data_IF_681109693043
#
_entry.id   IF_681109693043
#
_cell.length_a   1.000
_cell.length_b   1.000
_cell.length_c   1.000
_cell.angle_alpha   90.00
_cell.angle_beta   90.00
_cell.angle_gamma   90.00
#
_symmetry.space_group_name_H-M   'P 1'
#
loop_
_entity.id
_entity.type
_entity.pdbx_description
1 polymer ?
#
# COMPACT_ATOMS: atom_id res chain seq x y z
N UNK A 1 -41.78 7.07 4.98
CA UNK A 1 -40.86 8.67 4.16
C UNK A 1 -39.07 7.63 3.30
N UNK A 2 -38.82 6.44 2.25
CA UNK A 2 -37.88 6.25 2.07
C UNK A 2 -37.11 7.72 1.29
N UNK A 3 -36.06 8.11 1.88
CA UNK A 3 -35.27 9.19 1.16
C UNK A 3 -34.42 8.38 -0.01
N UNK A 4 -35.24 8.18 -1.00
CA UNK A 4 -34.35 8.25 -2.17
C UNK A 4 -32.82 8.86 -2.15
N UNK A 5 -31.78 8.47 -2.53
CA UNK A 5 -30.45 9.33 -2.51
C UNK A 5 -30.78 10.02 -4.24
N UNK A 6 -30.41 11.22 -3.79
CA UNK A 6 -30.87 12.41 -5.34
C UNK A 6 -30.12 11.38 -6.40
N UNK A 7 -30.95 11.52 -7.39
CA UNK A 7 -30.33 11.14 -8.73
C UNK A 7 -29.02 12.13 -9.23
N UNK A 8 -27.80 11.87 -9.64
CA UNK A 8 -26.87 13.47 -9.67
C UNK A 8 -27.30 13.48 -10.98
N UNK A 9 -28.16 13.64 -11.41
CA UNK A 9 -28.23 13.92 -13.19
C UNK A 9 -26.61 14.95 -13.51
N UNK A 10 -25.78 14.88 -14.00
CA UNK A 10 -25.07 15.38 -14.42
C UNK A 10 -25.36 16.75 -15.45
N UNK A 11 -25.13 17.58 -15.22
CA UNK A 11 -26.05 19.32 -16.21
C UNK A 11 -25.27 19.38 -17.42
N UNK A 12 -25.79 19.79 -18.54
CA UNK A 12 -24.76 20.03 -19.93
C UNK A 12 -23.68 20.67 -19.52
N UNK A 13 -23.72 21.47 -18.48
CA UNK A 13 -22.38 22.46 -18.53
C UNK A 13 -21.09 21.73 -17.51
N UNK A 14 -21.44 20.07 -16.67
CA UNK A 14 -20.26 19.21 -16.95
C UNK A 14 -19.66 18.71 -17.66
N UNK A 15 -20.93 18.16 -18.83
CA UNK A 15 -20.28 17.16 -19.82
C UNK A 15 -19.82 18.78 -21.07
N UNK A 16 -19.72 20.12 -20.86
CA UNK A 16 -18.92 21.14 -21.70
C UNK A 16 -17.81 21.10 -20.90
N UNK A 17 -17.72 21.40 -19.64
CA UNK A 17 -16.50 21.55 -19.26
C UNK A 17 -15.24 20.07 -19.03
N UNK A 18 -16.10 19.06 -19.03
CA UNK A 18 -15.72 17.45 -19.41
C UNK A 18 -14.96 17.72 -20.60
N UNK A 19 -15.77 17.83 -21.93
CA UNK A 19 -15.28 17.77 -22.70
C UNK A 19 -14.26 18.92 -23.28
N UNK A 20 -14.32 20.02 -22.93
CA UNK A 20 -13.26 21.26 -23.07
C UNK A 20 -11.76 20.73 -22.79
N UNK A 21 -11.73 20.18 -21.18
CA UNK A 21 -10.10 19.86 -21.01
C UNK A 21 -9.91 18.72 -21.28
N UNK A 22 -10.85 17.23 -21.01
CA UNK A 22 -10.11 16.11 -21.94
C UNK A 22 -10.13 16.20 -23.25
N UNK A 23 -11.17 16.56 -24.20
CA UNK A 23 -10.97 16.72 -25.78
C UNK A 23 -9.65 17.63 -26.53
N UNK A 24 -8.99 18.41 -26.06
CA UNK A 24 -7.38 19.10 -26.25
C UNK A 24 -6.44 18.03 -25.35
N UNK A 25 -6.46 17.54 -24.20
CA UNK A 25 -5.67 16.61 -23.74
C UNK A 25 -5.43 15.13 -24.62
N UNK A 26 -6.46 15.05 -24.90
CA UNK A 26 -6.57 13.06 -25.81
C UNK A 26 -6.19 13.57 -27.53
N UNK A 27 -6.68 15.12 -27.89
CA UNK A 27 -5.68 15.28 -29.03
C UNK A 27 -4.15 15.23 -29.17
N UNK A 28 -3.72 16.16 -27.96
CA UNK A 28 -2.59 16.16 -28.01
C UNK A 28 -1.96 14.66 -27.30
N UNK A 29 -2.42 13.91 -27.11
CA UNK A 29 -2.26 12.47 -26.82
C UNK A 29 -2.26 11.99 -28.24
N UNK A 30 -2.56 12.14 -28.96
CA UNK A 30 -3.25 11.52 -29.83
C UNK A 30 -1.96 11.83 -31.26
N UNK A 31 -1.88 12.88 -31.08
CA UNK A 31 -0.84 13.66 -31.83
C UNK A 31 0.44 13.63 -31.51
N UNK A 32 1.03 13.59 -30.17
CA UNK A 32 2.13 12.51 -29.79
C UNK A 32 2.35 11.27 -29.83
N UNK A 33 0.91 10.43 -30.37
CA UNK A 33 1.73 9.05 -30.91
C UNK A 33 1.61 8.92 -32.56
N UNK A 34 0.79 9.60 -32.94
CA UNK A 34 1.10 9.97 -34.57
C UNK A 34 2.50 10.18 -35.18
N UNK A 35 2.55 11.47 -33.99
CA UNK A 35 4.18 11.72 -34.30
C UNK A 35 5.25 11.04 -34.47
N UNK A 36 5.02 10.14 -33.35
CA UNK A 36 6.00 8.79 -33.18
C UNK A 36 6.14 8.26 -33.75
N UNK A 37 4.59 8.02 -34.63
CA UNK A 37 4.80 6.88 -35.93
C UNK A 37 5.32 7.86 -37.35
N UNK A 38 5.09 8.85 -37.09
CA UNK A 38 5.30 9.59 -38.50
C UNK A 38 6.98 9.61 -39.04
N UNK A 39 7.61 9.84 -37.75
CA UNK A 39 8.85 9.94 -37.30
C UNK A 39 9.90 8.96 -38.14
N UNK A 40 10.35 8.71 -39.34
CA UNK A 40 10.98 7.80 -39.87
C UNK A 40 12.27 7.41 -39.87
N UNK A 41 13.11 8.33 -38.84
CA UNK A 41 14.32 8.47 -38.35
C UNK A 41 14.28 7.71 -36.93
N UNK A 42 12.94 7.43 -36.43
CA UNK A 42 13.30 6.45 -35.67
C UNK A 42 13.24 4.70 -35.53
N UNK A 43 14.52 3.74 -34.95
CA UNK A 43 14.13 2.76 -35.24
C UNK A 43 12.56 2.01 -34.22
N UNK A 44 12.21 1.19 -34.95
CA UNK A 44 11.10 0.32 -34.71
C UNK A 44 10.71 0.16 -33.42
N UNK A 45 12.27 -0.30 -32.01
CA UNK A 45 12.32 -0.58 -31.32
C UNK A 45 12.09 0.84 -30.26
N UNK A 46 12.72 1.69 -30.46
CA UNK A 46 12.86 3.28 -30.01
C UNK A 46 11.58 3.51 -30.56
N UNK A 47 10.72 3.24 -31.50
CA UNK A 47 8.86 3.90 -31.10
C UNK A 47 8.15 3.20 -30.01
N UNK A 48 8.79 1.95 -30.28
CA UNK A 48 7.51 0.95 -29.19
C UNK A 48 7.91 1.46 -27.35
N UNK A 49 9.79 2.27 -27.25
CA UNK A 49 9.87 2.50 -25.60
C UNK A 49 9.36 4.10 -25.46
N UNK A 50 9.24 5.02 -26.64
CA UNK A 50 8.69 6.01 -26.48
C UNK A 50 6.71 5.84 -26.05
N UNK A 51 6.38 5.12 -26.82
CA UNK A 51 4.92 5.03 -26.55
C UNK A 51 4.88 4.30 -25.45
N UNK A 52 5.43 3.21 -24.80
CA UNK A 52 5.15 2.85 -23.35
C UNK A 52 5.49 4.34 -22.56
N UNK A 53 6.67 5.17 -22.71
CA UNK A 53 7.15 6.56 -21.77
C UNK A 53 6.06 7.28 -21.86
N UNK A 54 5.21 7.11 -23.10
CA UNK A 54 3.71 8.50 -23.43
C UNK A 54 2.48 7.80 -22.49
N UNK A 55 2.43 6.44 -22.54
CA UNK A 55 1.43 5.55 -21.75
C UNK A 55 1.72 5.75 -20.47
N UNK A 56 2.78 5.81 -19.96
CA UNK A 56 2.98 5.57 -18.47
C UNK A 56 3.36 6.58 -17.75
N UNK A 57 4.06 8.03 -18.79
CA UNK A 57 3.80 9.27 -18.01
C UNK A 57 2.60 10.16 -16.89
N UNK A 58 1.40 10.14 -17.37
CA UNK A 58 0.38 10.08 -16.30
C UNK A 58 0.69 9.53 -14.98
N UNK A 59 0.91 8.18 -15.13
CA UNK A 59 0.77 7.45 -13.98
C UNK A 59 1.88 7.69 -12.80
N UNK A 60 3.35 7.97 -13.71
CA UNK A 60 4.16 8.47 -12.80
C UNK A 60 4.24 9.28 -11.51
N UNK A 61 3.43 10.29 -11.77
CA UNK A 61 3.44 11.43 -10.35
C UNK A 61 2.37 10.56 -9.45
N UNK A 62 1.38 9.52 -9.77
CA UNK A 62 0.71 9.05 -8.86
C UNK A 62 1.49 7.78 -8.27
N UNK A 63 2.60 7.32 -8.91
CA UNK A 63 3.61 6.12 -8.50
C UNK A 63 4.35 6.61 -7.43
N UNK A 64 5.31 8.04 -8.23
CA UNK A 64 5.84 8.48 -7.70
C UNK A 64 5.22 8.76 -5.82
N UNK A 65 3.97 9.56 -6.03
CA UNK A 65 3.33 9.80 -4.59
C UNK A 65 2.76 8.21 -3.97
N UNK A 66 2.81 7.34 -4.28
CA UNK A 66 2.39 6.01 -3.56
C UNK A 66 3.57 5.75 -2.98
N UNK A 67 4.74 5.48 -3.86
CA UNK A 67 6.11 5.06 -3.22
C UNK A 67 6.19 6.00 -2.20
N UNK A 68 6.15 7.13 -2.19
CA UNK A 68 7.03 8.18 -0.98
C UNK A 68 5.62 7.91 0.03
N UNK A 69 4.24 8.05 -0.32
CA UNK A 69 3.56 7.68 0.89
C UNK A 69 4.20 6.37 1.87
N UNK A 70 4.48 7.22 2.99
CA UNK A 70 4.90 6.23 4.56
C UNK A 70 3.47 5.40 4.55
N UNK A 71 3.57 3.84 5.06
CA UNK A 71 2.52 3.16 5.17
C UNK A 71 1.97 3.98 6.59
N UNK A 72 1.00 3.34 6.90
CA UNK A 72 0.36 3.69 8.30
C UNK A 72 0.23 5.46 8.66
N UNK A 73 0.29 5.86 7.34
CA UNK A 73 0.06 7.61 7.26
C UNK A 73 -1.13 8.35 7.54
N UNK A 74 -2.65 7.20 8.22
CA UNK A 74 -3.71 7.55 8.05
C UNK A 74 -3.94 7.13 9.59
N UNK A 75 -4.81 7.25 10.36
CA UNK A 75 -4.97 6.91 11.99
C UNK A 75 -5.97 5.86 11.66
N UNK A 76 -6.44 5.41 11.15
CA UNK A 76 -7.33 4.29 10.15
C UNK A 76 -6.24 3.00 9.76
N UNK A 77 -5.03 3.36 8.67
CA UNK A 77 -3.86 2.70 8.39
C UNK A 77 -3.08 2.32 9.34
N UNK A 78 -2.93 2.88 10.39
CA UNK A 78 -2.08 2.11 11.48
C UNK A 78 -2.70 1.42 12.28
N UNK A 79 -4.47 1.71 13.19
CA UNK A 79 -5.03 0.59 13.46
C UNK A 79 -5.43 -0.72 12.39
N UNK A 80 -5.37 -0.22 11.38
CA UNK A 80 -5.75 -1.51 10.70
C UNK A 80 -4.34 -2.42 10.83
N UNK A 81 -3.23 -2.01 10.60
CA UNK A 81 -1.79 -2.90 10.79
C UNK A 81 -1.40 -3.11 12.19
N UNK A 82 -1.84 -2.41 13.34
CA UNK A 82 -1.85 -3.04 14.20
C UNK A 82 -2.54 -3.60 14.75
N UNK A 83 -4.03 -3.63 14.38
CA UNK A 83 -4.97 -5.09 14.37
C UNK A 83 -4.53 -6.00 13.71
N UNK A 84 -4.05 -6.25 12.61
CA UNK A 84 -3.36 -7.14 11.96
C UNK A 84 -2.47 -8.15 12.68
N UNK A 85 -1.68 -6.96 13.29
CA UNK A 85 -0.31 -7.40 13.90
C UNK A 85 -0.63 -7.81 15.13
N UNK A 86 -1.74 -7.44 15.79
CA UNK A 86 -2.27 -8.62 17.53
C UNK A 86 -2.66 -9.56 17.17
N UNK A 87 -3.84 -10.00 15.80
CA UNK A 87 -4.44 -10.98 15.40
C UNK A 87 -3.08 -11.99 14.85
N UNK A 88 -2.10 -11.75 14.32
CA UNK A 88 -1.40 -12.51 14.17
C UNK A 88 -0.34 -13.28 15.36
N UNK A 89 -0.13 -12.29 16.49
CA UNK A 89 0.58 -12.43 18.00
C UNK A 89 -0.27 -13.30 17.91
N UNK A 90 -1.71 -13.48 18.10
CA UNK A 90 -2.91 -13.78 19.30
C UNK A 90 -2.58 -15.34 18.09
N UNK A 91 -2.56 -15.60 17.17
CA UNK A 91 -2.17 -16.67 16.59
C UNK A 91 -1.30 -17.87 16.18
N UNK A 92 -0.30 -17.11 16.65
CA UNK A 92 1.06 -17.73 16.79
C UNK A 92 1.76 -17.61 18.31
N UNK A 93 1.19 -17.33 18.99
CA UNK A 93 1.87 -16.87 20.24
C UNK A 93 1.35 -18.57 21.28
N UNK A 94 1.95 -19.05 21.99
CA UNK A 94 2.07 -19.73 22.89
C UNK A 94 0.92 -19.84 23.21
N UNK A 95 -0.07 -20.70 23.83
CA UNK A 95 -1.45 -20.33 24.54
C UNK A 95 -1.32 -20.90 25.86
N UNK A 96 0.14 -21.81 25.80
CA UNK A 96 -0.17 -22.33 27.67
C UNK A 96 1.74 -21.74 27.76
N UNK A 97 1.62 -21.47 29.59
CA UNK A 97 3.09 -21.14 30.10
C UNK A 97 4.16 -21.85 29.66
N UNK A 98 3.83 -23.21 29.70
CA UNK A 98 4.76 -24.37 29.56
C UNK A 98 5.55 -24.11 28.11
N UNK A 99 5.14 -23.82 26.95
CA UNK A 99 6.00 -23.47 25.55
C UNK A 99 6.30 -22.49 25.69
N UNK A 100 5.96 -21.15 26.52
CA UNK A 100 6.32 -20.00 26.41
C UNK A 100 7.85 -19.92 27.33
N UNK A 101 7.51 -20.99 28.49
CA UNK A 101 8.86 -21.05 29.39
C UNK A 101 10.22 -21.80 28.70
N UNK A 102 9.60 -22.77 27.75
CA UNK A 102 10.53 -23.71 26.68
C UNK A 102 11.33 -22.93 26.20
N UNK A 103 10.63 -21.51 24.95
CA UNK A 103 11.15 -21.00 24.09
C UNK A 103 12.14 -19.76 25.20
N UNK A 104 11.68 -19.18 26.13
CA UNK A 104 12.23 -18.31 27.12
C UNK A 104 13.87 -18.97 27.44
N UNK A 105 13.81 -20.40 27.78
CA UNK A 105 14.96 -21.14 28.15
C UNK A 105 16.15 -21.11 27.17
N UNK A 106 15.23 -21.82 25.85
CA UNK A 106 16.07 -21.80 24.31
C UNK A 106 16.45 -20.55 23.79
N UNK A 107 15.94 -19.52 23.89
CA UNK A 107 16.91 -18.03 24.19
C UNK A 107 17.81 -17.77 24.91
N UNK A 108 17.49 -18.53 26.32
CA UNK A 108 18.94 -18.21 27.38
C UNK A 108 20.20 -18.33 26.69
N UNK A 109 19.39 -20.18 26.23
CA UNK A 109 21.03 -21.15 25.98
C UNK A 109 21.60 -20.46 24.90
N UNK A 110 20.59 -20.13 24.11
CA UNK A 110 21.61 -19.50 22.82
C UNK A 110 21.86 -18.01 23.38
N UNK A 111 21.75 -17.31 24.55
CA UNK A 111 22.86 -16.67 24.97
C UNK A 111 22.05 -15.10 24.01
N UNK A 112 20.80 -15.07 23.98
CA UNK A 112 19.92 -13.85 23.37
C UNK A 112 19.16 -13.47 24.98
N UNK A 113 19.23 -13.69 25.80
CA UNK A 113 18.97 -13.60 27.24
C UNK A 113 20.10 -13.74 28.10
N UNK A 114 20.15 -12.18 29.06
CA UNK A 114 21.21 -12.29 30.11
C UNK A 114 20.68 -13.36 31.55
N UNK A 115 21.14 -13.47 32.33
CA UNK A 115 20.40 -14.63 33.06
C UNK A 115 19.53 -13.49 34.15
N UNK A 116 19.52 -12.30 34.49
CA UNK A 116 18.78 -11.43 35.25
C UNK A 116 17.34 -10.97 33.83
N UNK A 117 17.98 -11.19 32.98
CA UNK A 117 16.20 -10.88 31.98
C UNK A 117 15.60 -12.31 32.08
N UNK A 118 16.30 -13.36 32.00
CA UNK A 118 15.83 -15.05 31.85
C UNK A 118 14.56 -15.06 33.20
N UNK A 119 15.44 -14.41 34.27
CA UNK A 119 14.72 -14.64 35.63
C UNK A 119 13.68 -13.57 36.12
N UNK A 120 13.43 -12.42 35.39
CA UNK A 120 12.44 -11.37 35.54
C UNK A 120 11.41 -12.24 34.32
N UNK A 121 11.65 -12.26 33.33
CA UNK A 121 10.72 -12.95 32.30
C UNK A 121 10.09 -13.87 32.74
N UNK A 122 11.09 -14.99 33.36
CA UNK A 122 10.30 -16.43 34.27
C UNK A 122 9.03 -16.28 35.12
N UNK A 123 9.29 -15.61 36.04
CA UNK A 123 8.41 -14.71 37.07
C UNK A 123 7.34 -14.41 36.51
N UNK A 124 7.69 -13.66 35.31
CA UNK A 124 5.87 -12.72 34.95
C UNK A 124 4.96 -13.53 34.05
N UNK A 125 5.21 -14.85 33.62
CA UNK A 125 4.87 -15.98 32.63
C UNK A 125 4.44 -16.63 34.10
N UNK A 126 5.20 -17.18 34.75
CA UNK A 126 4.39 -17.85 35.85
C UNK A 126 3.63 -17.50 36.83
N UNK A 127 3.86 -16.09 36.94
CA UNK A 127 2.71 -15.35 37.84
C UNK A 127 1.61 -15.29 36.99
N UNK A 128 1.28 -15.24 35.83
CA UNK A 128 -0.22 -14.93 34.72
C UNK A 128 -0.42 -16.12 34.80
N UNK A 129 -0.35 -17.10 35.54
CA UNK A 129 -1.09 -18.60 35.43
C UNK A 129 -2.26 -18.82 36.88
N UNK A 130 -1.72 -17.74 37.26
CA UNK A 130 -3.04 -17.94 38.98
C UNK A 130 -3.73 -17.03 38.79
#
# INVERSE_FOLDING_TARGET
MSDEPPEVAMSFWDYFWLLLIWLPMLLLWGFALIDIFRRDDLKGWMKALWVVVIILLPFFGTLIYLIMRPAGATPAERQAIDAGSREFVARYAPDNSAEQLRVLADLHDRGKLTDEEFASEKTRVLGKTG
#
